data_IF_250020888314
#
_entry.id   IF_250020888314
#
_cell.length_a   1.000
_cell.length_b   1.000
_cell.length_c   1.000
_cell.angle_alpha   90.00
_cell.angle_beta   90.00
_cell.angle_gamma   90.00
#
_symmetry.space_group_name_H-M   'P 1'
#
loop_
_entity.id
_entity.type
_entity.pdbx_description
1 polymer ?
#
# COMPACT_ATOMS: atom_id res chain seq x y z
N UNK A 1 9.28 9.64 -9.73
CA UNK A 1 8.52 8.53 -9.06
C UNK A 1 7.19 8.71 -8.92
N UNK A 2 6.72 7.85 -9.32
CA UNK A 2 4.84 7.81 -9.50
C UNK A 2 3.68 6.68 -8.32
N UNK A 3 3.18 6.85 -8.29
CA UNK A 3 2.12 5.91 -6.97
C UNK A 3 1.08 5.67 -8.11
N UNK A 4 1.00 4.29 -8.30
CA UNK A 4 -0.17 3.82 -8.65
C UNK A 4 -0.93 2.76 -7.69
N UNK A 5 -1.67 3.15 -7.28
CA UNK A 5 -2.96 2.83 -6.42
C UNK A 5 -4.42 1.82 -7.19
N UNK A 6 -4.80 0.59 -6.55
CA UNK A 6 -5.57 0.33 -6.57
C UNK A 6 -6.75 0.73 -6.21
N UNK A 7 -8.13 0.96 -7.22
CA UNK A 7 -9.54 1.47 -7.06
C UNK A 7 -9.24 3.15 -7.63
N UNK A 8 -10.86 3.52 -7.20
CA UNK A 8 -11.29 4.91 -8.08
C UNK A 8 -10.32 5.58 -8.35
N UNK A 9 -10.53 7.09 -9.16
CA UNK A 9 -9.92 8.31 -9.33
C UNK A 9 -9.85 9.07 -8.35
N UNK A 10 -11.27 9.05 -7.92
CA UNK A 10 -12.11 9.70 -6.56
C UNK A 10 -11.26 9.81 -5.02
N UNK A 11 -11.23 8.56 -4.54
CA UNK A 11 -10.37 7.71 -3.88
C UNK A 11 -8.97 7.82 -3.72
N UNK A 12 -8.28 8.15 -5.13
CA UNK A 12 -7.15 8.47 -5.42
C UNK A 12 -6.64 9.97 -4.80
N UNK A 13 -7.35 10.70 -5.48
CA UNK A 13 -7.78 11.96 -5.12
C UNK A 13 -8.06 12.55 -3.41
N UNK A 14 -9.19 11.73 -2.93
CA UNK A 14 -9.09 12.07 -1.55
C UNK A 14 -7.60 11.65 -0.69
N UNK A 15 -6.76 10.75 -1.02
CA UNK A 15 -5.73 10.35 -0.39
C UNK A 15 -4.71 11.95 -0.74
N UNK A 16 -4.82 12.11 -2.06
CA UNK A 16 -3.64 13.16 -1.93
C UNK A 16 -4.07 14.42 -0.96
N UNK A 17 -5.51 14.80 -1.49
CA UNK A 17 -5.77 16.34 -0.15
C UNK A 17 -5.90 15.72 1.35
N UNK A 18 -5.34 14.65 1.46
CA UNK A 18 -5.13 14.27 2.90
C UNK A 18 -3.91 14.42 3.49
N UNK A 19 -2.90 13.75 2.36
CA UNK A 19 -1.66 12.90 2.54
C UNK A 19 -0.80 14.61 2.00
N UNK A 20 -1.17 15.46 1.05
CA UNK A 20 -0.09 16.35 0.47
C UNK A 20 0.44 16.14 -0.46
N UNK A 21 -0.29 14.35 -1.05
CA UNK A 21 0.96 13.95 -2.03
C UNK A 21 0.41 14.58 -3.47
N UNK A 22 1.27 14.68 -4.27
CA UNK A 22 1.00 15.07 -5.87
C UNK A 22 0.23 14.54 -6.82
N UNK A 23 -1.06 15.31 -6.81
CA UNK A 23 -1.96 14.23 -7.32
C UNK A 23 -1.61 14.07 -9.22
N UNK A 24 -0.67 14.82 -9.64
CA UNK A 24 -0.41 14.32 -10.61
C UNK A 24 0.53 13.65 -11.26
N UNK A 25 1.00 12.74 -10.10
CA UNK A 25 1.98 11.39 -9.74
C UNK A 25 1.36 10.21 -9.64
N UNK A 26 -0.39 10.57 -9.12
CA UNK A 26 -0.73 9.50 -9.29
C UNK A 26 -1.40 8.55 -10.04
N UNK A 27 -1.47 7.85 -10.32
CA UNK A 27 -2.56 6.67 -11.63
C UNK A 27 -3.02 5.91 -10.57
N UNK A 28 -4.69 5.69 -10.86
CA UNK A 28 -5.77 4.97 -10.31
C UNK A 28 -5.82 4.20 -11.03
N UNK A 29 -5.87 2.68 -10.76
CA UNK A 29 -5.78 1.40 -11.34
C UNK A 29 -7.39 0.76 -10.84
N UNK A 30 -9.06 1.59 -10.94
CA UNK A 30 -10.05 0.69 -10.30
C UNK A 30 -10.20 -0.55 -11.08
N UNK A 31 -10.07 -0.93 -12.01
CA UNK A 31 -10.18 -2.77 -12.51
C UNK A 31 -8.69 -3.48 -12.67
N UNK A 32 -7.49 -2.84 -11.64
CA UNK A 32 -5.92 -3.46 -11.30
C UNK A 32 -5.84 -4.17 -12.71
N UNK A 33 -5.86 -3.49 -13.82
CA UNK A 33 -5.43 -3.75 -15.56
C UNK A 33 -3.87 -3.77 -15.34
N UNK A 34 -3.22 -2.70 -14.54
CA UNK A 34 -2.12 -2.60 -14.92
C UNK A 34 -1.31 -3.12 -13.32
N UNK A 35 -1.89 -2.97 -12.47
CA UNK A 35 -1.79 -3.28 -10.80
C UNK A 35 -1.22 -4.77 -10.66
N UNK A 36 -2.32 -5.69 -11.71
CA UNK A 36 -2.24 -7.20 -11.25
C UNK A 36 -1.08 -7.96 -12.12
N UNK A 37 -1.16 -7.40 -13.46
CA UNK A 37 0.25 -8.22 -14.00
C UNK A 37 2.02 -7.32 -13.46
N UNK A 38 2.15 -6.55 -12.07
CA UNK A 38 3.05 -6.83 -11.38
C UNK A 38 3.28 -7.90 -10.52
N UNK A 39 2.51 -8.36 -9.73
CA UNK A 39 2.45 -9.62 -9.43
C UNK A 39 2.83 -9.43 -8.08
N UNK A 40 2.06 -8.09 -7.15
CA UNK A 40 2.73 -8.09 -5.85
C UNK A 40 1.96 -9.10 -5.31
N UNK A 41 2.40 -9.08 -4.02
CA UNK A 41 1.99 -10.21 -2.90
C UNK A 41 0.66 -10.32 -2.37
N UNK A 42 -0.25 -11.62 -2.66
CA UNK A 42 -1.58 -11.19 -1.91
C UNK A 42 -1.52 -12.14 -0.49
N UNK A 43 -1.73 -11.54 0.49
CA UNK A 43 -1.79 -12.32 1.85
C UNK A 43 -2.43 -12.16 2.49
N UNK A 44 -3.68 -13.37 2.59
CA UNK A 44 -4.58 -13.18 3.66
C UNK A 44 -4.42 -13.14 5.02
N UNK A 45 -3.40 -13.86 5.41
CA UNK A 45 -2.41 -14.07 6.78
C UNK A 45 -1.65 -12.37 7.54
N UNK A 46 -1.04 -11.97 6.17
CA UNK A 46 -0.38 -10.57 6.64
C UNK A 46 -0.98 -9.56 6.50
N UNK A 47 -2.06 -9.35 6.15
CA UNK A 47 -3.41 -7.89 5.76
C UNK A 47 -4.26 -7.59 7.43
N UNK A 48 -4.61 -9.33 7.69
CA UNK A 48 -5.27 -9.11 8.93
C UNK A 48 -5.08 -9.85 10.10
N UNK A 49 -4.18 -10.72 9.99
CA UNK A 49 -3.63 -11.52 10.77
C UNK A 49 -2.04 -11.95 11.17
N UNK A 50 -1.55 -10.18 11.05
CA UNK A 50 -0.28 -10.14 12.27
C UNK A 50 -1.04 -10.83 13.45
N UNK A 51 -0.74 -11.47 14.32
CA UNK A 51 -0.67 -12.28 15.38
C UNK A 51 -1.27 -11.48 16.67
N UNK A 52 -1.12 -9.85 16.56
CA UNK A 52 -1.38 -8.85 17.27
C UNK A 52 -2.24 -7.91 17.35
N UNK A 53 -3.28 -8.12 15.98
CA UNK A 53 -4.87 -7.94 16.22
C UNK A 53 -5.75 -8.50 17.18
N UNK A 54 -5.73 -9.73 16.93
CA UNK A 54 -6.72 -10.63 18.16
C UNK A 54 -5.70 -10.50 19.45
N UNK A 55 -4.64 -10.46 19.53
CA UNK A 55 -3.96 -10.02 20.93
C UNK A 55 -4.04 -8.88 21.74
N UNK A 56 -4.02 -7.89 20.94
CA UNK A 56 -4.03 -6.49 21.37
C UNK A 56 -5.74 -6.30 21.74
N UNK A 57 -6.50 -6.93 20.67
CA UNK A 57 -7.97 -6.94 21.49
C UNK A 57 -8.35 -7.23 22.45
N UNK A 58 -7.87 -8.88 22.40
CA UNK A 58 -7.34 -9.37 23.90
C UNK A 58 -7.25 -8.83 25.00
N UNK A 59 -5.87 -8.07 25.03
CA UNK A 59 -5.13 -7.55 26.10
C UNK A 59 -5.88 -6.57 25.97
N UNK A 60 -6.55 -5.64 25.48
CA UNK A 60 -7.25 -4.08 25.72
C UNK A 60 -8.40 -4.43 26.13
N UNK A 61 -9.08 -5.81 25.85
CA UNK A 61 -10.64 -6.36 26.78
C UNK A 61 -9.62 -6.40 28.50
N UNK A 62 -8.48 -7.25 28.31
CA UNK A 62 -8.10 -7.59 30.05
C UNK A 62 -7.85 -6.48 30.61
N UNK A 63 -7.33 -5.27 29.48
CA UNK A 63 -6.86 -4.04 30.34
C UNK A 63 -7.52 -2.76 30.89
N UNK A 64 -9.25 -3.08 29.96
CA UNK A 64 -10.26 -1.92 30.29
C UNK A 64 -9.87 -0.72 28.69
N UNK A 65 -9.20 -0.83 27.82
CA UNK A 65 -8.68 0.09 26.77
C UNK A 65 -9.74 -0.22 26.29
N UNK A 66 -10.56 -0.71 25.78
CA UNK A 66 -11.89 -0.83 25.18
C UNK A 66 -12.76 0.53 24.45
N UNK A 67 -12.30 1.20 24.97
CA UNK A 67 -12.85 2.70 24.76
C UNK A 67 -11.60 3.24 23.35
N UNK A 68 -10.03 3.06 23.66
CA UNK A 68 -9.27 3.55 22.58
C UNK A 68 -9.78 2.90 21.40
N UNK A 69 -9.86 1.21 21.23
CA UNK A 69 -10.42 0.14 20.29
C UNK A 69 -11.51 0.62 19.62
N UNK A 70 -12.52 1.11 20.33
CA UNK A 70 -13.85 1.78 19.88
C UNK A 70 -13.53 2.99 18.85
N UNK A 71 -12.80 3.54 19.53
CA UNK A 71 -12.32 4.85 18.88
C UNK A 71 -11.74 4.81 17.63
N UNK A 72 -10.77 4.08 17.61
CA UNK A 72 -9.84 3.11 16.24
C UNK A 72 -10.90 2.71 15.12
N UNK A 73 -11.35 1.73 15.60
CA UNK A 73 -13.03 1.51 14.76
C UNK A 73 -13.84 2.60 14.66
N UNK A 74 -14.12 3.35 15.35
CA UNK A 74 -15.18 4.41 14.88
C UNK A 74 -14.65 4.84 13.41
N UNK A 75 -13.55 5.38 13.82
CA UNK A 75 -12.84 6.45 12.32
C UNK A 75 -13.05 5.31 11.56
N UNK A 76 -12.11 4.03 11.56
CA UNK A 76 -12.31 3.06 10.60
C UNK A 76 -14.04 2.74 9.81
N UNK A 77 -14.59 2.33 10.55
CA UNK A 77 -16.19 2.25 10.14
C UNK A 77 -16.57 3.85 9.84
N UNK A 78 -16.75 4.74 10.42
CA UNK A 78 -17.46 5.65 9.51
C UNK A 78 -16.41 6.30 8.31
N UNK A 79 -15.49 6.10 8.82
CA UNK A 79 -14.75 6.58 6.66
C UNK A 79 -14.88 5.28 6.23
N UNK A 80 -16.44 5.69 5.70
CA UNK A 80 -16.94 4.75 4.65
C UNK A 80 -15.95 3.60 3.76
N UNK A 81 -15.50 2.06 4.78
CA UNK A 81 -14.61 1.55 4.91
C UNK A 81 -14.21 1.30 3.09
N UNK A 82 -12.83 1.76 3.12
CA UNK A 82 -12.09 1.90 1.89
C UNK A 82 -12.17 0.37 1.37
N UNK A 83 -13.10 -0.76 1.71
CA UNK A 83 -12.99 -1.82 0.99
C UNK A 83 -13.03 -1.29 -0.49
N UNK A 84 -12.03 -1.93 -1.15
CA UNK A 84 -11.55 -2.21 -2.62
C UNK A 84 -13.07 -2.71 -3.28
N UNK A 85 -13.08 -2.23 -4.32
CA UNK A 85 -14.64 -2.57 -5.17
C UNK A 85 -14.97 -4.18 -5.66
N UNK A 86 -13.67 -5.06 -5.37
CA UNK A 86 -13.53 -6.15 -5.16
C UNK A 86 -12.79 -6.97 -3.92
N UNK A 87 -13.49 -7.82 -3.25
CA UNK A 87 -13.00 -8.10 -1.58
C UNK A 87 -12.06 -8.76 -1.66
N UNK A 88 -11.21 -9.16 -2.59
CA UNK A 88 -9.83 -9.91 -2.99
C UNK A 88 -8.44 -8.89 -2.98
N UNK A 89 -8.88 -8.09 -3.16
CA UNK A 89 -7.92 -6.55 -3.22
C UNK A 89 -7.54 -5.87 -1.96
N UNK A 90 -8.87 -6.52 -0.95
CA UNK A 90 -7.88 -5.92 0.56
C UNK A 90 -6.74 -6.45 1.48
N UNK A 91 -6.18 -7.70 0.39
CA UNK A 91 -5.54 -8.61 1.19
C UNK A 91 -3.75 -8.05 0.20
N UNK A 92 -4.45 -7.35 -0.84
CA UNK A 92 -2.98 -7.30 -2.30
C UNK A 92 -2.27 -6.77 -1.17
N UNK A 93 -0.86 -6.85 -1.52
CA UNK A 93 0.28 -6.11 -0.30
C UNK A 93 0.77 -4.98 -1.28
N UNK A 94 1.60 -4.08 -1.19
CA UNK A 94 2.51 -2.90 -1.89
C UNK A 94 3.76 -3.33 -2.48
N UNK A 95 4.04 -2.28 -2.99
CA UNK A 95 6.08 -2.58 -3.25
C UNK A 95 6.37 -1.54 -4.21
N UNK A 96 7.48 -1.77 -4.84
CA UNK A 96 8.42 -0.92 -5.40
C UNK A 96 8.42 -1.50 -6.76
N UNK A 97 7.96 -0.69 -7.70
CA UNK A 97 9.03 -1.27 -9.74
C UNK A 97 9.80 0.04 -9.99
N UNK A 98 10.83 -0.76 -10.34
CA UNK A 98 11.98 0.41 -11.53
C UNK A 98 11.83 -0.63 -12.86
N UNK A 99 11.17 0.84 -13.60
CA UNK A 99 11.40 0.52 -15.11
C UNK A 99 12.39 1.06 -15.71
N UNK A 100 12.58 0.52 -16.53
CA UNK A 100 14.16 1.38 -17.64
C UNK A 100 13.30 1.12 -18.74
N UNK A 101 12.23 2.18 -19.65
CA UNK A 101 11.48 1.84 -20.37
C UNK A 101 10.33 1.14 -20.68
N UNK A 102 10.16 -0.15 -21.24
CA UNK A 102 9.66 -0.97 -21.33
C UNK A 102 9.97 -2.26 -20.27
N UNK A 103 11.04 -2.54 -19.93
CA UNK A 103 11.75 -3.61 -18.94
C UNK A 103 11.29 -3.09 -17.48
N UNK A 104 11.24 -4.55 -16.76
CA UNK A 104 11.20 -4.25 -15.10
C UNK A 104 12.72 -4.39 -15.00
N UNK A 105 13.66 -3.92 -14.38
CA UNK A 105 14.68 -3.31 -14.11
C UNK A 105 15.24 -4.40 -12.47
N UNK A 106 14.12 -3.83 -11.93
CA UNK A 106 14.20 -3.85 -10.26
C UNK A 106 12.94 -4.04 -9.63
N UNK A 107 12.80 -5.22 -8.51
CA UNK A 107 11.19 -4.95 -7.58
C UNK A 107 10.94 -5.39 -6.62
N UNK A 108 10.82 -4.78 -5.79
CA UNK A 108 10.32 -4.88 -4.51
C UNK A 108 9.17 -5.22 -4.19
N UNK A 109 8.55 -6.58 -3.89
CA UNK A 109 7.08 -6.56 -3.37
C UNK A 109 7.20 -6.67 -1.82
N UNK A 110 6.44 -5.91 -1.02
CA UNK A 110 6.12 -5.68 0.33
C UNK A 110 5.85 -7.61 0.61
N UNK A 111 6.82 -7.69 1.66
CA UNK A 111 6.68 -9.04 2.15
C UNK A 111 5.51 -9.66 3.30
N UNK A 112 5.17 -8.18 3.81
CA UNK A 112 4.30 -8.10 4.96
C UNK A 112 3.44 -6.90 5.00
N UNK A 113 2.40 -6.72 5.52
CA UNK A 113 1.67 -5.37 5.67
C UNK A 113 2.92 -4.40 6.85
N UNK A 114 3.50 -2.99 6.31
CA UNK A 114 4.44 -2.33 7.28
C UNK A 114 5.66 -2.71 6.84
N UNK A 115 6.33 -3.53 5.85
CA UNK A 115 7.67 -4.26 5.65
C UNK A 115 7.83 -3.57 3.78
N UNK A 116 8.14 -2.54 3.95
CA UNK A 116 8.08 -1.39 2.90
C UNK A 116 9.72 -1.43 2.63
N UNK A 117 10.33 -1.27 1.46
CA UNK A 117 11.30 -1.24 0.79
C UNK A 117 11.97 0.09 1.58
N UNK A 118 13.43 -0.05 1.47
CA UNK A 118 13.93 0.95 1.88
C UNK A 118 13.76 2.32 1.04
N UNK A 119 13.61 3.12 0.75
CA UNK A 119 13.69 4.19 -0.05
C UNK A 119 14.94 4.59 -0.25
N UNK A 120 15.76 4.86 0.50
CA UNK A 120 17.14 4.95 0.09
C UNK A 120 17.86 3.95 -0.55
N UNK A 121 17.66 2.72 -0.42
CA UNK A 121 18.44 1.49 -1.07
C UNK A 121 17.49 1.95 -3.09
N UNK A 122 15.68 2.34 -2.52
CA UNK A 122 15.64 2.43 -4.16
C UNK A 122 15.87 3.44 -5.10
N UNK A 123 16.03 4.84 -4.56
CA UNK A 123 16.29 6.39 -4.64
C UNK A 123 17.95 5.40 -5.36
N UNK A 124 18.65 4.91 -4.69
CA UNK A 124 20.27 4.56 -4.61
C UNK A 124 20.00 3.66 -6.10
N UNK A 125 19.28 2.85 -5.98
CA UNK A 125 19.13 2.08 -7.60
C UNK A 125 18.70 2.56 -9.09
N UNK A 126 18.19 3.77 -8.33
CA UNK A 126 16.80 4.41 -9.61
C UNK A 126 18.08 4.93 -10.13
N UNK A 127 18.71 5.51 -9.68
CA UNK A 127 20.24 6.47 -10.09
C UNK A 127 21.35 5.75 -10.79
N UNK A 128 21.73 4.89 -10.03
CA UNK A 128 22.77 4.14 -10.63
C UNK A 128 22.16 4.01 -12.35
N UNK A 129 21.33 3.26 -12.09
CA UNK A 129 20.96 2.93 -13.27
C UNK A 129 20.72 3.36 -14.48
N UNK A 130 20.23 5.15 -14.22
CA UNK A 130 20.28 6.06 -14.83
C UNK A 130 21.42 6.81 -15.48
N UNK A 131 22.73 6.87 -14.73
CA UNK A 131 23.78 7.13 -14.83
C UNK A 131 24.93 6.29 -15.87
N UNK A 132 24.46 5.09 -15.59
CA UNK A 132 24.89 3.99 -16.77
C UNK A 132 24.54 4.77 -18.42
N UNK A 133 22.93 4.97 -18.10
CA UNK A 133 22.99 5.37 -20.01
C UNK A 133 23.05 6.87 -20.53
N UNK A 134 23.41 7.59 -19.39
CA UNK A 134 24.03 8.99 -19.99
C UNK A 134 25.46 9.39 -20.52
N UNK A 135 26.58 7.45 -20.15
CA UNK A 135 27.51 7.79 -20.47
C UNK A 135 27.74 7.26 -22.10
#
# INVERSE_FOLDING_TARGET
>A
MLLLSIGTKERGLEFCERTGFDSSRLLADPESNSYAPLGMKKGVKETFFSKETPNAIWEDMKTGRIETLKGVMKVWIKQKLWIPPQQDQAFQQGGVVIFDGEKVVWVWRDPATGAHADLKEVVRVATALASVKSS
#
